data_IF_161634113725
#
_entry.id   IF_161634113725
#
_cell.length_a   1.000
_cell.length_b   1.000
_cell.length_c   1.000
_cell.angle_alpha   90.00
_cell.angle_beta   90.00
_cell.angle_gamma   90.00
#
_symmetry.space_group_name_H-M   'P 1'
#
loop_
_entity.id
_entity.type
_entity.pdbx_description
1 polymer ?
#
# COMPACT_ATOMS: atom_id res chain seq x y z
N UNK A 1 6.66 5.32 3.73
CA UNK A 1 5.07 4.40 4.22
C UNK A 1 4.47 5.15 3.77
N UNK A 2 4.08 6.92 4.78
CA UNK A 2 3.15 7.99 4.54
C UNK A 2 2.53 8.26 3.28
N UNK A 3 3.75 8.52 3.12
CA UNK A 3 3.90 9.20 1.25
C UNK A 3 3.30 8.34 0.29
N UNK A 4 3.90 7.17 0.26
CA UNK A 4 3.42 5.98 -0.75
C UNK A 4 1.96 5.67 -0.39
N UNK A 5 1.38 5.88 0.99
CA UNK A 5 0.19 5.41 1.18
C UNK A 5 -0.93 6.57 0.79
N UNK A 6 -0.12 7.44 0.44
CA UNK A 6 -0.88 8.78 0.18
C UNK A 6 -1.12 8.99 -1.66
N UNK A 7 -0.06 8.47 -2.25
CA UNK A 7 -0.17 8.19 -3.62
C UNK A 7 -1.07 6.97 -3.97
N UNK A 8 -0.65 5.67 -3.55
CA UNK A 8 -1.46 4.49 -3.82
C UNK A 8 -2.93 5.02 -3.85
N UNK A 9 -3.05 5.41 -2.97
CA UNK A 9 -4.75 6.23 -2.50
C UNK A 9 -5.46 7.11 -3.75
N UNK A 10 -4.35 7.68 -4.20
CA UNK A 10 -4.80 8.83 -4.63
C UNK A 10 -4.66 8.43 -6.50
N UNK A 11 -3.61 7.51 -6.56
CA UNK A 11 -3.00 6.64 -8.09
C UNK A 11 -3.35 5.37 -8.64
N UNK A 12 -3.66 4.31 -7.94
CA UNK A 12 -3.42 3.11 -8.23
C UNK A 12 -4.87 2.81 -7.85
N UNK A 13 -4.93 1.19 -9.06
CA UNK A 13 -6.29 0.67 -9.14
C UNK A 13 -6.95 0.16 -7.98
N UNK A 14 -7.61 0.48 -7.13
CA UNK A 14 -7.74 -0.25 -5.90
C UNK A 14 -8.70 -0.72 -5.66
N UNK A 15 -9.66 -1.68 -4.96
CA UNK A 15 -11.05 -2.13 -4.87
C UNK A 15 -11.71 -1.32 -3.81
N UNK A 16 -12.85 -1.27 -4.30
CA UNK A 16 -13.67 -0.42 -3.71
C UNK A 16 -14.12 -1.05 -2.72
N UNK A 17 -13.75 0.25 -1.08
CA UNK A 17 -13.88 -0.34 0.03
C UNK A 17 -14.13 1.36 0.89
N UNK A 18 -14.97 0.98 1.47
CA UNK A 18 -15.45 2.50 2.43
C UNK A 18 -15.42 2.38 3.53
N UNK A 19 -15.35 3.58 4.17
CA UNK A 19 -15.45 4.15 6.12
C UNK A 19 -13.53 4.36 6.44
N UNK A 20 -13.87 4.07 7.62
CA UNK A 20 -12.41 4.09 8.15
C UNK A 20 -11.60 3.17 8.08
N UNK A 21 -10.70 2.99 7.16
CA UNK A 21 -9.93 1.87 6.73
C UNK A 21 -8.43 1.90 7.64
N UNK A 22 -8.03 0.51 7.67
CA UNK A 22 -6.75 0.61 7.78
C UNK A 22 -5.70 0.40 6.29
N UNK A 23 -4.37 0.44 6.26
CA UNK A 23 -3.79 0.59 4.59
C UNK A 23 -4.13 -0.50 4.31
N UNK A 24 -3.95 -2.31 5.29
CA UNK A 24 -3.92 -3.51 4.89
C UNK A 24 -5.19 -3.60 4.32
N UNK A 25 -6.41 -2.83 4.23
CA UNK A 25 -7.60 -3.02 4.01
C UNK A 25 -8.11 -2.31 2.44
N UNK A 26 -7.32 -1.21 2.49
CA UNK A 26 -7.59 -0.19 1.83
C UNK A 26 -6.33 -0.44 0.56
N UNK A 27 -5.67 -0.94 0.66
CA UNK A 27 -4.00 -0.67 -0.36
C UNK A 27 -3.99 -1.95 -0.48
N UNK A 28 -4.02 -3.21 -0.07
CA UNK A 28 -3.36 -4.19 -0.06
C UNK A 28 -2.05 -4.60 -0.03
N UNK A 29 -1.87 -5.37 -1.69
CA UNK A 29 -0.52 -6.16 -1.80
C UNK A 29 -0.02 -4.61 -2.99
N UNK A 30 -1.03 -3.57 -3.46
CA UNK A 30 -0.09 -2.39 -4.12
C UNK A 30 0.86 -1.09 -3.01
N UNK A 31 0.44 -1.46 -2.46
CA UNK A 31 1.60 -0.72 -1.22
C UNK A 31 2.39 -1.20 -1.09
N UNK A 32 2.93 -2.54 -0.67
CA UNK A 32 3.90 -3.24 -0.80
C UNK A 32 4.83 -2.92 -2.15
N UNK A 33 4.49 -3.23 -2.71
CA UNK A 33 4.62 -2.81 -4.42
C UNK A 33 5.62 -1.58 -4.53
N UNK A 34 4.75 -0.23 -4.23
CA UNK A 34 5.29 0.77 -4.13
C UNK A 34 6.43 1.05 -3.08
N UNK A 35 6.44 0.61 -2.15
CA UNK A 35 7.35 0.85 -0.78
C UNK A 35 8.66 -0.05 -1.42
N UNK A 36 9.17 -1.00 -1.93
CA UNK A 36 9.79 -1.80 -2.60
C UNK A 36 10.10 -0.96 -3.67
N UNK A 37 9.54 -0.56 -4.75
CA UNK A 37 9.95 0.25 -5.86
C UNK A 37 10.36 1.90 -5.21
N UNK A 38 9.88 2.46 -4.46
CA UNK A 38 10.01 3.72 -4.32
C UNK A 38 9.85 4.35 -2.97
N UNK A 39 10.28 3.14 -2.49
CA UNK A 39 10.34 4.23 -0.56
C UNK A 39 12.06 2.85 0.12
N UNK A 40 12.18 2.34 -1.47
CA UNK A 40 14.19 1.38 -0.99
C UNK A 40 13.35 0.43 0.28
N UNK A 41 12.29 0.05 0.74
CA UNK A 41 12.14 -0.90 1.32
C UNK A 41 12.00 -2.41 1.12
N UNK A 42 12.33 -3.56 1.59
CA UNK A 42 12.32 -4.91 1.05
C UNK A 42 11.72 -5.75 2.04
N UNK A 43 10.58 -6.53 1.87
CA UNK A 43 9.96 -7.30 2.69
C UNK A 43 10.32 -8.90 2.79
N UNK A 44 10.13 -9.55 3.74
CA UNK A 44 10.81 -11.28 3.09
C UNK A 44 9.41 -11.79 4.12
N UNK A 45 9.19 -12.65 4.40
CA UNK A 45 8.35 -13.81 4.72
C UNK A 45 9.24 -14.24 5.56
N UNK A 46 9.08 -14.70 7.02
CA UNK A 46 9.75 -15.55 7.71
C UNK A 46 8.49 -16.45 8.22
N UNK A 47 9.04 -17.87 8.30
CA UNK A 47 8.43 -19.23 8.60
C UNK A 47 8.67 -19.25 9.59
#
# INVERSE_FOLDING_TARGET
MLAESAVCLAKDSLNNSYGILTPSIAMGDEILKRLELNAGLRFSIIK
#
